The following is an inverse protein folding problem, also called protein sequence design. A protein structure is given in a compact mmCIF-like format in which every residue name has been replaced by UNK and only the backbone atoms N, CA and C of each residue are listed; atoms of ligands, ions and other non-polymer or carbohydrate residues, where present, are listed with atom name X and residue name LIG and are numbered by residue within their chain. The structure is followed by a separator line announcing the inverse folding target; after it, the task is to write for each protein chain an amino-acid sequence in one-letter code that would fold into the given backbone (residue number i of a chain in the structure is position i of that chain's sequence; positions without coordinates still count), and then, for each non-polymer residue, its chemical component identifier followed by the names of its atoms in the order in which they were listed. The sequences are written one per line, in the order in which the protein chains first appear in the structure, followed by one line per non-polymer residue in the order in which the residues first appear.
data_IF_684922287579
#
_entry.id   IF_684922287579
#
_cell.length_a   1.000
_cell.length_b   1.000
_cell.length_c   1.000
_cell.angle_alpha   90.00
_cell.angle_beta   90.00
_cell.angle_gamma   90.00
#
_symmetry.space_group_name_H-M   'P 1'
#
loop_
_entity.id
_entity.type
_entity.pdbx_description
1 polymer ?
#
# COMPACT_ATOMS: atom_id res chain seq x y z
N UNK A 1 -25.14 11.83 -10.80
CA UNK A 1 -24.46 13.11 -9.79
C UNK A 1 -25.65 14.12 -8.70
N UNK A 2 -26.44 14.47 -9.63
CA UNK A 2 -27.59 15.65 -9.31
C UNK A 2 -27.94 15.00 -7.92
N UNK A 3 -29.04 13.59 -8.22
CA UNK A 3 -29.48 13.05 -7.21
C UNK A 3 -28.40 12.42 -5.68
N UNK A 4 -27.55 12.69 -5.68
CA UNK A 4 -26.07 12.67 -4.87
C UNK A 4 -25.09 14.19 -4.13
N UNK A 5 -26.01 15.32 -4.80
CA UNK A 5 -25.96 16.28 -4.85
C UNK A 5 -24.46 16.88 -4.93
N UNK A 6 -23.83 15.65 -5.88
CA UNK A 6 -22.85 15.75 -6.49
C UNK A 6 -22.35 16.93 -7.42
N UNK A 7 -21.14 17.64 -7.32
CA UNK A 7 -21.19 18.75 -8.35
C UNK A 7 -20.61 17.75 -10.04
N UNK A 8 -20.57 18.61 -10.56
CA UNK A 8 -20.49 18.07 -12.19
C UNK A 8 -18.75 18.16 -12.22
N UNK A 9 -18.17 18.75 -11.93
CA UNK A 9 -16.63 18.38 -11.82
C UNK A 9 -16.51 17.60 -10.57
N UNK A 10 -16.77 16.87 -9.76
CA UNK A 10 -16.47 15.97 -8.77
C UNK A 10 -16.49 14.11 -9.55
N UNK A 11 -15.15 13.79 -8.91
CA UNK A 11 -14.97 12.72 -9.72
C UNK A 11 -15.38 11.37 -9.08
N UNK A 12 -16.29 10.82 -9.26
CA UNK A 12 -16.26 9.64 -8.58
C UNK A 12 -15.78 8.46 -8.20
N UNK A 13 -14.82 8.18 -9.23
CA UNK A 13 -13.67 7.25 -9.49
C UNK A 13 -12.79 7.38 -7.90
N UNK A 14 -12.39 8.76 -7.71
CA UNK A 14 -11.80 8.71 -5.78
C UNK A 14 -13.27 7.73 -4.80
N UNK A 15 -13.64 8.63 -5.03
CA UNK A 15 -15.21 7.84 -3.70
C UNK A 15 -15.25 6.38 -4.30
N UNK A 16 -14.97 5.91 -5.45
CA UNK A 16 -15.17 4.00 -5.88
C UNK A 16 -13.88 3.39 -5.34
N UNK A 17 -12.46 4.08 -5.21
CA UNK A 17 -11.39 3.58 -4.89
C UNK A 17 -11.04 3.88 -3.65
N UNK A 18 -11.96 4.68 -2.70
CA UNK A 18 -12.13 4.81 -1.49
C UNK A 18 -12.90 3.61 -0.73
N UNK A 19 -13.76 3.44 -1.15
CA UNK A 19 -14.73 2.28 -1.05
C UNK A 19 -14.03 0.91 -1.21
N UNK A 20 -13.70 0.62 -2.05
CA UNK A 20 -13.03 -0.17 -2.73
C UNK A 20 -11.93 -0.84 -1.44
N UNK A 21 -10.70 0.57 -1.29
CA UNK A 21 -10.27 -0.03 -0.17
C UNK A 21 -10.50 0.05 1.42
N UNK A 22 -11.86 0.37 1.48
CA UNK A 22 -12.00 -0.29 2.77
C UNK A 22 -13.49 -1.13 2.40
N UNK A 23 -13.10 -2.07 1.59
CA UNK A 23 -13.88 -3.22 1.40
C UNK A 23 -15.81 -2.55 1.61
N UNK A 24 -16.36 -1.46 1.40
CA UNK A 24 -17.40 -1.09 1.69
C UNK A 24 -18.34 -0.80 0.17
N UNK A 25 -18.16 -1.88 -0.74
CA UNK A 25 -18.94 -1.83 -1.66
C UNK A 25 -19.94 -3.08 -1.44
N UNK A 26 -21.08 -2.66 -1.28
CA UNK A 26 -22.44 -3.81 -1.65
C UNK A 26 -23.12 -3.84 -2.97
N UNK A 27 -23.05 -4.99 -3.46
CA UNK A 27 -24.02 -5.60 -4.98
C UNK A 27 -25.18 -6.54 -4.39
N UNK A 28 -25.94 -6.05 -5.13
CA UNK A 28 -27.37 -6.72 -5.55
C UNK A 28 -27.55 -6.96 -6.65
N UNK A 29 -27.81 -8.23 -6.79
CA UNK A 29 -28.10 -9.08 -8.29
C UNK A 29 -29.64 -9.39 -8.42
N UNK A 30 -29.85 -8.70 -9.56
CA UNK A 30 -31.27 -9.37 -10.07
C UNK A 30 -31.08 -10.33 -11.61
N UNK A 31 -32.54 -10.33 -11.75
CA UNK A 31 -32.42 -11.11 -13.26
C UNK A 31 -31.78 -10.24 -14.60
N UNK A 32 -32.10 -9.42 -14.72
CA UNK A 32 -31.41 -8.66 -15.74
C UNK A 32 -30.58 -7.33 -15.29
N UNK A 33 -30.59 -6.85 -13.91
CA UNK A 33 -30.27 -5.14 -13.15
C UNK A 33 -29.24 -5.94 -12.09
N UNK A 34 -28.28 -4.97 -11.55
CA UNK A 34 -27.96 -4.86 -10.54
C UNK A 34 -27.73 -3.39 -9.72
N UNK A 35 -27.95 -3.36 -8.66
CA UNK A 35 -27.71 -2.40 -7.48
C UNK A 35 -26.26 -2.59 -7.30
N UNK A 36 -25.36 -1.42 -7.64
CA UNK A 36 -24.01 -1.75 -6.50
C UNK A 36 -23.99 0.12 -5.61
N UNK A 37 -24.08 -0.15 -4.74
CA UNK A 37 -23.73 0.93 -3.27
C UNK A 37 -22.32 0.85 -2.68
N UNK A 38 -22.15 2.33 -2.32
CA UNK A 38 -20.57 2.37 -2.37
C UNK A 38 -20.85 3.18 -0.92
N UNK A 39 -20.42 2.81 0.14
CA UNK A 39 -20.69 2.73 1.74
C UNK A 39 -19.29 3.77 2.29
N UNK A 40 -18.27 4.11 1.20
CA UNK A 40 -17.25 4.60 2.25
C UNK A 40 -16.99 6.03 2.01
N UNK A 41 -18.30 6.84 1.92
CA UNK A 41 -17.92 8.32 1.99
C UNK A 41 -19.16 9.11 2.78
N UNK A 42 -18.73 10.23 3.44
CA UNK A 42 -20.21 10.97 3.85
C UNK A 42 -21.51 11.16 3.41
N UNK A 43 -22.06 10.55 2.11
CA UNK A 43 -23.39 9.87 1.59
C UNK A 43 -23.04 8.45 0.70
N UNK A 44 -24.17 7.67 0.73
CA UNK A 44 -23.73 6.44 0.35
C UNK A 44 -24.28 6.35 -1.08
N UNK A 45 -23.52 6.23 -2.05
CA UNK A 45 -23.76 6.11 -3.71
C UNK A 45 -23.83 5.28 -4.23
N UNK A 46 -25.51 5.33 -4.97
CA UNK A 46 -26.11 4.10 -5.61
C UNK A 46 -26.06 3.95 -6.76
N UNK A 47 -25.91 2.92 -7.49
CA UNK A 47 -25.81 3.21 -9.24
C UNK A 47 -26.86 1.80 -9.69
N UNK A 48 -27.79 1.77 -10.38
CA UNK A 48 -28.46 0.89 -11.28
C UNK A 48 -27.40 0.61 -12.45
N UNK A 49 -27.24 -0.98 -12.85
CA UNK A 49 -26.53 -1.40 -13.58
C UNK A 49 -27.39 -2.41 -14.54
N UNK A 50 -27.31 -2.24 -15.56
CA UNK A 50 -28.13 -3.61 -16.62
C UNK A 50 -27.20 -4.33 -17.30
N UNK A 51 -27.01 -5.00 -17.99
CA UNK A 51 -26.88 -6.16 -18.21
C UNK A 51 -25.89 -5.94 -19.74
N UNK A 52 -24.54 -5.64 -19.71
CA UNK A 52 -23.77 -5.49 -21.45
C UNK A 52 -24.01 -6.64 -22.21
N UNK A 53 -25.08 -6.27 -23.79
CA UNK A 53 -24.68 -7.42 -24.73
C UNK A 53 -23.36 -8.32 -24.56
N UNK A 54 -24.01 -9.48 -25.20
CA UNK A 54 -22.93 -10.27 -25.01
C UNK A 54 -21.96 -10.55 -25.88
N UNK A 55 -21.91 -9.50 -27.25
CA UNK A 55 -20.95 -9.81 -28.41
C UNK A 55 -19.64 -8.39 -27.33
N UNK A 56 -20.14 -7.74 -27.04
CA UNK A 56 -19.74 -6.43 -25.90
C UNK A 56 -19.11 -7.00 -25.29
N UNK A 57 -19.59 -7.34 -24.13
CA UNK A 57 -19.37 -7.59 -23.30
C UNK A 57 -17.98 -9.00 -22.90
N UNK A 58 -18.12 -9.76 -24.26
CA UNK A 58 -17.19 -10.96 -24.24
C UNK A 58 -15.92 -10.63 -24.64
N UNK A 59 -15.89 -9.69 -25.79
CA UNK A 59 -14.53 -8.91 -25.47
C UNK A 59 -14.11 -7.74 -24.80
N UNK A 60 -14.95 -6.91 -23.91
CA UNK A 60 -14.63 -6.17 -22.53
C UNK A 60 -13.77 -7.55 -21.40
N UNK A 61 -14.60 -8.68 -21.23
CA UNK A 61 -14.26 -9.66 -19.82
C UNK A 61 -12.79 -10.04 -20.67
N UNK A 62 -12.41 -10.25 -21.96
CA UNK A 62 -11.34 -10.97 -22.62
C UNK A 62 -10.40 -9.73 -22.20
N UNK A 63 -10.91 -8.72 -22.84
CA UNK A 63 -9.25 -7.41 -22.15
C UNK A 63 -9.48 -7.44 -20.94
N UNK A 64 -10.17 -7.93 -20.58
CA UNK A 64 -10.07 -7.37 -18.51
C UNK A 64 -9.23 -8.44 -18.05
N UNK A 65 -9.23 -9.66 -18.71
CA UNK A 65 -8.80 -10.86 -18.15
C UNK A 65 -7.28 -10.68 -18.04
N UNK A 66 -6.85 -10.43 -19.66
CA UNK A 66 -5.72 -9.81 -20.15
C UNK A 66 -4.95 -9.14 -19.44
N UNK A 67 -5.33 -7.94 -19.03
CA UNK A 67 -4.73 -6.71 -18.10
C UNK A 67 -4.84 -7.34 -16.99
N UNK A 68 -5.74 -7.78 -16.08
CA UNK A 68 -5.64 -8.12 -14.67
C UNK A 68 -4.40 -9.46 -14.59
N UNK A 69 -4.01 -10.30 -15.17
CA UNK A 69 -2.91 -10.83 -15.34
C UNK A 69 -1.49 -10.35 -15.56
N UNK A 70 -1.46 -9.14 -16.95
CA UNK A 70 -0.55 -8.26 -17.03
C UNK A 70 -0.29 -7.41 -15.34
N UNK A 71 -1.48 -6.51 -14.80
CA UNK A 71 -0.96 -5.97 -13.70
C UNK A 71 -0.40 -6.62 -12.78
N UNK A 72 -0.82 -8.56 -12.46
CA UNK A 72 -0.36 -8.60 -11.41
C UNK A 72 0.83 -9.55 -11.15
N UNK A 73 1.49 -9.40 -12.78
CA UNK A 73 2.69 -9.96 -13.43
C UNK A 73 3.21 -8.88 -13.07
N UNK A 74 3.18 -7.35 -13.07
CA UNK A 74 4.16 -5.85 -12.61
C UNK A 74 3.96 -5.60 -11.19
N UNK A 75 3.13 -6.33 -10.62
CA UNK A 75 2.95 -5.41 -9.30
C UNK A 75 3.72 -6.77 -8.62
N UNK A 76 3.53 -7.78 -8.71
CA UNK A 76 4.74 -8.94 -8.10
C UNK A 76 5.95 -8.64 -8.78
N UNK A 77 6.61 -8.63 -9.68
CA UNK A 77 7.82 -7.44 -10.05
C UNK A 77 8.36 -6.22 -9.12
N UNK A 78 7.37 -5.23 -9.02
CA UNK A 78 7.59 -4.14 -7.82
C UNK A 78 7.59 -4.71 -7.07
N UNK A 79 6.69 -5.72 -6.09
CA UNK A 79 6.66 -6.08 -4.57
C UNK A 79 8.11 -6.52 -4.33
N UNK A 80 9.08 -7.09 -5.54
CA UNK A 80 9.88 -8.44 -5.03
C UNK A 80 11.14 -6.88 -4.97
N UNK A 81 11.34 -6.05 -5.96
CA UNK A 81 12.42 -5.18 -5.98
C UNK A 81 11.69 -4.19 -4.87
N UNK A 82 11.14 -3.74 -4.47
CA UNK A 82 10.82 -2.94 -2.58
C UNK A 82 11.08 -3.40 -2.31
N UNK A 83 10.79 -5.09 -1.95
CA UNK A 83 11.67 -5.92 -1.19
C UNK A 83 13.22 -5.39 -0.30
N UNK A 84 13.69 -6.26 -1.68
CA UNK A 84 15.27 -5.69 -1.78
C UNK A 84 15.90 -4.38 -1.87
N UNK A 85 14.89 -3.15 -2.18
CA UNK A 85 15.43 -1.84 -1.50
C UNK A 85 15.34 -1.85 0.27
N UNK A 86 14.48 -2.73 0.70
CA UNK A 86 14.16 -2.51 2.28
C UNK A 86 15.18 -2.83 2.78
N UNK A 87 15.72 -4.47 2.02
CA UNK A 87 16.70 -5.17 2.80
C UNK A 87 18.17 -4.13 2.84
N UNK A 88 18.69 -3.61 1.29
CA UNK A 88 19.52 -2.79 1.12
C UNK A 88 20.13 -1.63 1.96
N UNK A 89 18.51 -1.04 2.20
CA UNK A 89 18.97 0.34 3.01
C UNK A 89 19.67 0.07 3.85
N UNK A 90 21.08 0.70 3.86
CA UNK A 90 22.53 0.88 4.87
C UNK A 90 21.66 1.78 6.40
N UNK A 91 20.50 0.79 7.19
CA UNK A 91 20.93 0.77 8.13
C UNK A 91 22.03 1.83 8.97
N UNK A 92 22.01 3.00 9.00
CA UNK A 92 22.98 3.68 9.79
C UNK A 92 23.34 3.48 10.78
N UNK A 93 24.72 2.61 10.87
CA UNK A 93 25.52 1.60 12.02
C UNK A 93 25.47 2.43 12.86
N UNK A 94 24.31 2.53 14.52
CA UNK A 94 24.52 2.72 14.79
C UNK A 94 25.45 2.02 16.13
N UNK A 95 26.88 2.01 15.54
CA UNK A 95 27.90 1.61 16.51
C UNK A 95 27.29 1.60 17.84
N UNK A 96 26.85 0.92 18.24
CA UNK A 96 26.73 0.55 20.05
C UNK A 96 28.29 0.32 19.91
N UNK A 97 29.05 1.77 20.33
CA UNK A 97 29.99 1.76 21.06
C UNK A 97 29.94 1.11 22.94
N UNK A 98 30.30 -0.64 22.82
CA UNK A 98 30.26 -1.15 23.90
C UNK A 98 31.68 -1.23 24.21
N UNK A 99 32.40 -1.45 25.35
CA UNK A 99 31.79 -0.72 26.53
C UNK A 99 33.28 0.05 26.91
N UNK A 100 32.79 1.28 27.14
CA UNK A 100 33.46 2.39 27.54
C UNK A 100 34.06 1.80 29.49
N UNK A 101 34.60 0.46 29.48
CA UNK A 101 35.41 -0.13 30.86
C UNK A 101 36.53 0.90 31.24
N UNK A 102 36.26 1.82 31.93
CA UNK A 102 37.36 3.00 32.20
C UNK A 102 37.92 1.92 33.68
N UNK A 103 38.89 1.20 33.08
CA UNK A 103 39.76 0.51 33.82
C UNK A 103 40.87 1.47 34.63
N UNK A 104 40.57 1.89 35.67
CA UNK A 104 41.66 2.52 36.68
C UNK A 104 43.23 1.43 36.65
N UNK A 105 44.05 2.00 36.23
CA UNK A 105 45.65 1.26 35.74
C UNK A 105 46.24 1.10 37.19
N UNK A 106 46.10 -0.31 37.41
CA UNK A 106 47.01 -0.56 39.23
C UNK A 106 48.79 -0.28 38.75
N UNK A 107 49.92 0.19 39.45
CA UNK A 107 50.77 -0.36 39.69
C UNK A 107 51.90 0.71 38.50
N UNK A 108 52.44 1.52 39.18
CA UNK A 108 53.61 2.02 38.63
C UNK A 108 54.26 2.13 40.26
N UNK A 109 54.94 0.59 41.12
CA UNK A 109 55.37 0.69 42.33
C UNK A 109 57.05 0.19 41.40
N UNK A 110 57.77 1.58 41.60
CA UNK A 110 59.47 0.93 41.99
C UNK A 110 60.46 1.27 40.85
N UNK A 111 61.24 2.09 41.00
CA UNK A 111 62.75 1.59 40.12
C UNK A 111 63.26 3.30 39.94
N UNK A 112 64.13 4.10 40.54
CA UNK A 112 64.87 3.94 41.97
C UNK A 112 65.50 5.19 42.09
N UNK A 113 66.80 5.12 42.89
CA UNK A 113 67.15 6.65 43.39
C UNK A 113 68.75 7.02 42.71
N UNK A 114 68.72 8.20 42.73
CA UNK A 114 69.84 9.28 42.74
C UNK A 114 70.58 9.53 41.16
N UNK A 115 71.78 10.86 41.32
CA UNK A 115 72.13 11.49 42.76
C UNK A 115 72.12 13.42 42.02
N UNK A 116 71.81 14.05 42.90
CA UNK A 116 71.64 15.77 43.22
C UNK A 116 71.99 16.02 44.30
#
# INVERSE_FOLDING_TARGET
KARFGLSAAEDITHRFRAACQQQAVTLTLQEDRASLTLSGGPSALEFDLSKVPGPEAASRLQALTLGLAERVCSLEQRLAAAAEETATSPRKSSRQAGPLLFLPDPDAQRGGPGPG
#
